data_IF_608842938711
#
_entry.id   IF_608842938711
#
_cell.length_a   1.000
_cell.length_b   1.000
_cell.length_c   1.000
_cell.angle_alpha   90.00
_cell.angle_beta   90.00
_cell.angle_gamma   90.00
#
_symmetry.space_group_name_H-M   'P 1'
#
loop_
_entity.id
_entity.type
_entity.pdbx_description
1 polymer ?
#
# COMPACT_ATOMS: atom_id res chain seq x y z
N UNK A 1 22.86 4.04 14.92
CA UNK A 1 23.18 3.47 13.93
C UNK A 1 21.72 3.67 13.42
N UNK A 2 20.39 3.92 12.09
CA UNK A 2 19.67 3.95 11.74
C UNK A 2 19.30 2.65 12.00
N UNK A 3 17.74 2.47 12.86
CA UNK A 3 17.19 0.99 13.19
C UNK A 3 16.53 0.69 11.23
N UNK A 4 16.25 1.36 11.32
CA UNK A 4 15.63 1.46 9.60
C UNK A 4 16.26 1.68 8.52
N UNK A 5 16.33 -0.04 7.41
CA UNK A 5 17.29 0.27 6.53
C UNK A 5 16.16 0.86 4.52
N UNK A 6 16.10 1.58 4.80
CA UNK A 6 15.70 2.34 2.96
C UNK A 6 15.86 1.20 2.13
N UNK A 7 14.74 0.40 1.76
CA UNK A 7 14.36 -0.53 0.49
C UNK A 7 14.21 -0.02 -1.06
N UNK A 8 12.97 0.82 -0.90
CA UNK A 8 12.68 2.04 -2.04
C UNK A 8 12.10 3.39 -1.02
N UNK A 9 12.52 4.62 -1.78
CA UNK A 9 11.38 5.72 -1.07
C UNK A 9 10.96 6.44 -2.85
N UNK A 10 11.00 5.71 -3.48
CA UNK A 10 10.18 5.97 -4.87
C UNK A 10 10.95 7.20 -5.71
N UNK A 11 12.16 7.77 -5.36
CA UNK A 11 12.87 8.88 -6.20
C UNK A 11 12.81 8.40 -7.50
N UNK A 12 12.65 7.29 -7.78
CA UNK A 12 12.86 6.86 -9.19
C UNK A 12 11.41 5.30 -9.14
N UNK A 13 10.99 4.90 -10.32
CA UNK A 13 10.14 4.09 -10.79
C UNK A 13 11.16 3.25 -10.18
N UNK A 14 11.77 2.65 -9.72
CA UNK A 14 12.81 1.07 -9.57
C UNK A 14 12.17 0.41 -8.33
N UNK A 15 11.78 -0.44 -8.19
CA UNK A 15 11.31 -1.20 -7.38
C UNK A 15 12.38 -2.28 -6.29
N UNK A 16 12.35 -2.58 -5.51
CA UNK A 16 13.44 -3.57 -4.53
C UNK A 16 13.80 -4.55 -5.84
N UNK A 17 14.48 -5.77 -5.23
CA UNK A 17 14.80 -6.52 -5.99
C UNK A 17 14.48 -7.53 -5.65
N UNK A 18 13.33 -8.62 -6.58
CA UNK A 18 12.79 -9.30 -6.24
C UNK A 18 11.08 -8.96 -6.15
N UNK A 19 11.47 -7.48 -6.02
CA UNK A 19 9.29 -7.00 -6.18
C UNK A 19 8.67 -7.49 -7.25
N UNK A 20 7.63 -7.86 -7.79
CA UNK A 20 6.63 -8.12 -8.95
C UNK A 20 5.67 -7.21 -8.79
N UNK A 21 5.20 -6.38 -9.88
CA UNK A 21 4.26 -6.48 -10.01
C UNK A 21 3.36 -6.38 -11.23
N UNK A 22 1.86 -6.13 -10.54
CA UNK A 22 1.36 -7.02 -11.68
C UNK A 22 -0.46 -5.92 -12.38
N UNK A 23 -0.83 -5.96 -12.88
CA UNK A 23 -2.11 -4.93 -13.18
C UNK A 23 -1.11 -3.14 -13.96
N UNK A 24 -2.61 -2.75 -14.36
CA UNK A 24 -2.30 -1.42 -15.08
C UNK A 24 -2.18 -0.45 -14.31
N UNK A 25 -2.85 -0.50 -12.92
CA UNK A 25 -3.14 0.41 -12.10
C UNK A 25 -1.44 0.62 -11.17
N UNK A 26 -0.74 -0.33 -11.43
CA UNK A 26 0.75 -0.44 -10.81
C UNK A 26 1.91 -0.17 -12.58
N UNK A 27 1.30 -0.44 -13.21
CA UNK A 27 2.07 0.04 -14.77
C UNK A 27 2.47 1.58 -15.07
N UNK A 28 1.02 2.25 -14.65
CA UNK A 28 0.82 3.42 -14.92
C UNK A 28 0.61 4.48 -13.17
N UNK A 29 0.63 3.47 -11.88
CA UNK A 29 0.30 4.29 -10.58
C UNK A 29 2.09 4.70 -10.19
N UNK A 30 3.24 4.95 -10.94
CA UNK A 30 3.75 5.83 -10.14
C UNK A 30 3.60 7.35 -10.51
N UNK A 31 3.78 7.71 -9.53
CA UNK A 31 4.17 9.14 -9.22
C UNK A 31 4.93 9.87 -8.67
N UNK A 32 5.33 11.01 -8.85
CA UNK A 32 6.47 12.03 -8.22
C UNK A 32 5.34 13.48 -7.44
N UNK A 33 6.23 13.60 -6.58
CA UNK A 33 5.74 14.36 -5.38
C UNK A 33 4.76 15.68 -6.19
N UNK A 34 3.26 16.00 -5.93
CA UNK A 34 2.77 16.54 -6.24
C UNK A 34 1.57 16.57 -6.74
N UNK A 35 1.77 14.81 -7.71
CA UNK A 35 1.24 14.83 -8.33
C UNK A 35 -0.73 15.32 -8.53
N UNK A 36 -1.02 15.66 -9.20
CA UNK A 36 -2.53 16.08 -8.60
C UNK A 36 -3.50 14.69 -8.79
N UNK A 37 -4.22 14.22 -7.75
CA UNK A 37 -5.47 13.58 -7.92
C UNK A 37 -6.67 13.85 -8.58
N UNK A 38 -6.97 13.37 -9.93
CA UNK A 38 -8.55 14.30 -10.49
C UNK A 38 -9.79 13.83 -9.79
N UNK A 39 -10.40 14.32 -9.44
CA UNK A 39 -12.02 14.51 -9.03
C UNK A 39 -12.81 14.27 -11.00
N UNK A 40 -13.41 13.07 -10.90
CA UNK A 40 -14.57 12.99 -12.21
C UNK A 40 -15.71 13.15 -11.76
N UNK A 41 -15.82 13.42 -10.64
CA UNK A 41 -17.36 14.10 -10.49
C UNK A 41 -16.88 14.98 -9.11
N UNK A 42 -18.54 15.82 -9.12
CA UNK A 42 -18.41 17.35 -7.62
C UNK A 42 -17.82 18.27 -8.62
N UNK A 43 -17.74 19.17 -7.71
CA UNK A 43 -16.85 20.64 -8.00
C UNK A 43 -15.79 20.78 -7.32
N UNK A 44 -14.77 19.62 -7.52
CA UNK A 44 -13.76 20.02 -6.68
C UNK A 44 -13.13 19.05 -8.29
N UNK A 45 -12.19 19.79 -9.00
CA UNK A 45 -11.59 19.28 -9.71
C UNK A 45 -9.93 18.47 -8.98
N UNK A 46 -9.49 18.56 -8.63
CA UNK A 46 -8.54 18.05 -7.39
C UNK A 46 -8.55 17.56 -6.47
N UNK A 47 -8.82 16.17 -6.27
CA UNK A 47 -9.18 15.88 -5.23
C UNK A 47 -8.14 15.27 -4.50
N UNK A 48 -6.81 15.61 -4.65
CA UNK A 48 -5.67 15.04 -3.79
C UNK A 48 -4.43 15.38 -4.46
N UNK A 49 -3.36 15.78 -3.20
CA UNK A 49 -1.77 15.89 -4.10
C UNK A 49 -1.07 14.82 -4.02
N UNK A 50 -1.52 13.69 -4.62
CA UNK A 50 -0.14 12.40 -4.25
C UNK A 50 1.25 12.73 -4.03
N UNK A 51 1.36 12.14 -2.83
CA UNK A 51 2.94 11.88 -2.29
C UNK A 51 3.97 10.91 -3.49
N UNK A 52 5.05 11.17 -3.71
CA UNK A 52 5.86 10.14 -4.78
C UNK A 52 5.64 8.96 -4.57
N UNK A 53 5.65 7.56 -5.23
CA UNK A 53 4.81 6.64 -5.28
C UNK A 53 4.48 5.76 -6.25
N UNK A 54 3.85 4.74 -5.80
CA UNK A 54 3.09 3.67 -6.75
C UNK A 54 1.56 4.43 -5.90
N UNK A 55 0.54 4.58 -6.66
CA UNK A 55 -0.99 4.63 -6.28
C UNK A 55 -1.87 4.25 -7.64
N UNK A 56 -2.12 2.59 -7.33
CA UNK A 56 -3.20 2.20 -8.09
C UNK A 56 -3.92 3.31 -9.06
N UNK A 57 -4.90 4.25 -8.41
CA UNK A 57 -5.62 5.08 -8.46
C UNK A 57 -4.87 6.24 -9.10
N UNK A 58 -4.02 6.70 -9.29
CA UNK A 58 -3.48 7.40 -9.94
C UNK A 58 -3.87 8.23 -11.33
N UNK A 59 -4.32 7.08 -12.17
CA UNK A 59 -5.32 6.92 -13.01
C UNK A 59 -6.66 6.82 -13.24
N UNK A 60 -7.18 6.18 -12.58
CA UNK A 60 -8.57 5.63 -12.06
C UNK A 60 -8.30 4.53 -11.13
N UNK A 61 -9.05 4.53 -10.39
CA UNK A 61 -9.42 3.77 -8.92
C UNK A 61 -10.25 2.52 -9.61
N UNK A 62 -10.57 2.05 -11.33
CA UNK A 62 -10.81 1.19 -11.59
C UNK A 62 -9.71 0.30 -12.28
N UNK A 63 -8.69 0.54 -12.38
CA UNK A 63 -7.59 -0.25 -12.42
C UNK A 63 -6.99 -1.09 -11.44
N UNK A 64 -6.82 -2.24 -11.91
CA UNK A 64 -6.38 -3.47 -11.06
C UNK A 64 -4.75 -3.20 -10.73
N UNK A 65 -4.40 -3.74 -9.84
CA UNK A 65 -3.03 -3.51 -8.97
C UNK A 65 -2.25 -4.09 -8.11
N UNK A 66 -1.79 -4.96 -8.20
CA UNK A 66 -1.06 -5.72 -7.47
C UNK A 66 0.31 -5.78 -6.89
N UNK A 67 1.56 -5.29 -6.17
CA UNK A 67 2.98 -5.56 -5.69
C UNK A 67 2.74 -6.54 -4.68
N UNK A 68 4.06 -7.70 -5.42
CA UNK A 68 4.17 -8.52 -4.58
C UNK A 68 5.82 -8.64 -4.10
N UNK A 69 5.74 -8.83 -2.93
CA UNK A 69 6.93 -8.88 -2.05
C UNK A 69 8.00 -10.29 -2.30
N UNK A 70 8.69 -10.39 -2.42
CA UNK A 70 9.82 -11.41 -2.32
C UNK A 70 9.96 -12.40 -1.03
N UNK A 71 10.03 -13.49 -1.39
CA UNK A 71 9.96 -14.69 0.23
C UNK A 71 11.00 -13.76 1.16
N UNK A 72 10.50 -13.99 2.06
CA UNK A 72 11.39 -13.08 3.48
C UNK A 72 12.45 -13.88 3.12
N UNK A 73 13.04 -14.77 3.27
CA UNK A 73 15.00 -15.42 3.11
C UNK A 73 15.63 -14.63 2.11
N UNK A 74 15.08 -14.14 0.98
CA UNK A 74 15.45 -13.21 0.11
C UNK A 74 15.75 -11.34 0.30
N UNK A 75 15.43 -10.81 1.49
CA UNK A 75 14.98 -9.88 2.27
C UNK A 75 16.49 -9.65 3.42
N UNK A 76 16.95 -8.63 2.97
CA UNK A 76 17.85 -8.21 3.95
C UNK A 76 17.46 -7.54 4.85
N UNK A 77 17.13 -8.46 6.35
CA UNK A 77 16.28 -7.91 7.86
C UNK A 77 15.50 -8.94 8.09
N UNK A 78 14.96 -8.97 9.50
CA UNK A 78 14.09 -9.72 9.85
C UNK A 78 12.19 -9.27 9.58
N UNK A 79 12.34 -7.84 9.62
CA UNK A 79 11.27 -7.08 9.42
C UNK A 79 10.99 -6.39 8.20
N UNK A 80 10.03 -6.40 7.35
CA UNK A 80 9.90 -4.73 6.57
C UNK A 80 8.31 -4.12 6.79
N UNK A 81 8.65 -2.93 7.01
CA UNK A 81 7.58 -1.67 6.78
C UNK A 81 7.28 -0.98 5.64
N UNK A 82 6.12 -0.99 5.52
CA UNK A 82 5.99 -0.46 3.99
C UNK A 82 4.93 1.07 4.87
N UNK A 83 4.84 1.96 3.97
CA UNK A 83 3.76 3.05 4.18
C UNK A 83 3.14 3.15 3.07
N UNK A 84 1.93 2.69 3.59
CA UNK A 84 0.68 2.36 2.70
C UNK A 84 -1.09 3.29 2.71
N UNK A 85 -1.22 3.37 2.21
CA UNK A 85 -2.40 3.49 2.28
C UNK A 85 -3.80 3.04 1.13
N UNK A 86 -4.82 2.52 1.84
CA UNK A 86 -6.24 1.82 0.89
C UNK A 86 -7.31 1.63 0.96
N UNK A 87 -8.10 1.41 0.16
CA UNK A 87 -9.16 1.40 0.13
C UNK A 87 -9.76 0.52 -0.52
N UNK A 88 -11.74 0.68 -0.67
CA UNK A 88 -12.54 0.07 -1.60
C UNK A 88 -11.87 -1.26 -1.63
N UNK A 89 -12.03 -2.17 -0.77
CA UNK A 89 -11.55 -3.07 -0.86
C UNK A 89 -10.04 -3.76 -0.95
N UNK A 90 -8.76 -3.06 -1.29
CA UNK A 90 -7.89 -3.68 -1.65
C UNK A 90 -7.44 -4.23 -0.20
N UNK A 91 -6.46 -4.74 -0.02
CA UNK A 91 -6.53 -5.91 0.97
C UNK A 91 -4.44 -6.45 0.88
N UNK A 92 -4.01 -6.62 2.02
CA UNK A 92 -2.51 -6.63 1.75
C UNK A 92 -3.16 -8.85 2.24
N UNK A 93 -2.33 -9.75 2.08
CA UNK A 93 -2.08 -10.99 2.13
C UNK A 93 -0.92 -11.47 1.98
N UNK A 94 -1.10 -12.10 3.34
CA UNK A 94 -0.03 -12.87 4.11
C UNK A 94 0.03 -14.22 3.26
N UNK A 95 1.49 -15.01 2.83
CA UNK A 95 0.74 -16.37 2.49
C UNK A 95 2.13 -17.01 2.93
N UNK A 96 2.26 -18.40 3.70
CA UNK A 96 3.04 -18.59 4.38
C UNK A 96 3.57 -19.83 3.55
N UNK A 97 4.84 -20.37 3.33
CA UNK A 97 5.55 -21.45 2.47
C UNK A 97 4.83 -21.39 1.23
N UNK A 98 4.72 -22.17 0.94
CA UNK A 98 3.87 -23.36 -0.49
C UNK A 98 2.36 -23.39 -0.14
N UNK A 99 1.64 -22.48 0.81
CA UNK A 99 0.29 -22.22 0.99
C UNK A 99 -0.71 -22.43 -0.18
N UNK A 100 -1.27 -23.27 -0.57
CA UNK A 100 -2.62 -23.35 -1.89
C UNK A 100 -3.41 -21.97 -0.99
N UNK A 101 -3.58 -21.66 -0.01
CA UNK A 101 -4.91 -21.13 1.02
C UNK A 101 -3.71 -20.00 1.33
N UNK A 102 -4.62 -18.67 1.28
CA UNK A 102 -4.13 -17.58 2.00
C UNK A 102 -4.31 -17.49 3.31
N UNK A 103 -2.76 -17.49 3.94
CA UNK A 103 -2.83 -17.52 5.60
C UNK A 103 -3.48 -16.20 6.27
N UNK A 104 -3.52 -15.00 5.99
CA UNK A 104 -4.12 -13.91 6.18
C UNK A 104 -4.75 -12.99 5.15
N UNK A 105 -5.58 -12.23 5.23
CA UNK A 105 -5.75 -10.69 4.17
C UNK A 105 -6.65 -10.40 5.32
N UNK A 106 -5.77 -8.45 5.30
CA UNK A 106 -5.85 -7.71 6.06
C UNK A 106 -6.40 -6.78 4.97
N UNK A 107 -7.63 -5.94 5.04
CA UNK A 107 -8.44 -4.82 4.12
C UNK A 107 -7.58 -3.52 4.53
N UNK A 108 -7.49 -3.07 3.59
CA UNK A 108 -6.50 -1.74 3.78
C UNK A 108 -8.08 -0.40 3.70
N UNK A 109 -8.44 0.37 4.75
CA UNK A 109 -9.33 1.43 5.08
C UNK A 109 -9.13 2.71 5.48
N UNK A 110 -7.88 2.75 5.39
CA UNK A 110 -7.12 4.39 5.55
C UNK A 110 -6.60 5.23 4.39
N UNK A 111 -6.90 6.36 4.30
CA UNK A 111 -6.91 6.78 2.95
C UNK A 111 -5.51 7.49 2.83
N UNK A 112 -4.91 8.33 4.02
CA UNK A 112 -3.59 8.68 4.11
C UNK A 112 -2.39 7.48 4.24
N UNK A 113 -1.37 7.88 3.51
CA UNK A 113 -0.15 6.69 3.93
C UNK A 113 0.13 6.91 5.38
N UNK A 114 0.13 5.59 5.79
CA UNK A 114 1.04 5.55 7.12
C UNK A 114 1.87 3.84 7.04
N UNK A 115 2.56 3.82 8.70
CA UNK A 115 3.31 2.88 8.36
C UNK A 115 2.97 1.44 8.68
N UNK A 116 2.87 0.30 8.12
CA UNK A 116 2.34 -0.74 8.51
C UNK A 116 3.69 -1.93 8.60
N UNK A 117 3.86 -2.78 9.71
CA UNK A 117 4.91 -3.55 9.27
C UNK A 117 4.23 -4.60 8.59
N UNK A 118 4.78 -5.65 7.69
CA UNK A 118 4.41 -6.28 6.64
C UNK A 118 5.34 -8.24 7.36
N UNK A 119 5.15 -7.35 8.84
CA UNK A 119 5.79 -8.60 9.45
C UNK A 119 6.22 -8.02 10.84
N UNK A 120 5.60 -9.07 11.94
CA UNK A 120 6.37 -10.46 12.42
C UNK A 120 6.58 -11.53 11.03
N UNK A 121 7.09 -11.58 10.48
CA UNK A 121 7.75 -12.22 9.71
C UNK A 121 8.41 -13.70 10.19
N UNK A 122 7.44 -13.82 11.14
CA UNK A 122 7.91 -15.12 12.42
C UNK A 122 7.95 -16.55 11.50
N UNK A 123 8.65 -17.18 11.02
CA UNK A 123 9.29 -17.95 10.89
C UNK A 123 9.06 -19.08 12.03
N UNK A 124 8.31 -19.24 12.89
CA UNK A 124 7.53 -19.62 14.24
C UNK A 124 6.79 -20.81 13.53
N UNK A 125 6.58 -21.72 14.20
CA UNK A 125 6.09 -22.83 13.96
C UNK A 125 6.21 -23.91 12.44
N UNK A 126 7.39 -24.37 11.90
CA UNK A 126 7.64 -24.48 11.37
C UNK A 126 7.48 -23.70 9.73
N UNK A 127 7.21 -22.76 9.68
CA UNK A 127 7.12 -21.83 8.28
C UNK A 127 8.59 -21.67 8.35
N UNK A 128 8.93 -21.79 6.57
CA UNK A 128 10.20 -21.31 6.59
C UNK A 128 10.13 -20.54 5.57
N UNK A 129 9.44 -19.87 5.07
CA UNK A 129 8.99 -18.46 4.23
C UNK A 129 8.26 -18.18 4.25
N UNK A 130 7.60 -16.51 3.68
CA UNK A 130 6.28 -15.97 4.00
C UNK A 130 6.74 -14.70 3.22
N UNK A 131 5.70 -14.62 2.41
CA UNK A 131 5.32 -13.65 1.00
C UNK A 131 4.08 -12.67 1.59
N UNK A 132 3.73 -11.65 0.66
CA UNK A 132 3.28 -10.50 1.21
C UNK A 132 2.63 -10.05 -0.41
N UNK A 133 1.42 -9.82 -0.25
CA UNK A 133 0.84 -9.27 -1.98
C UNK A 133 0.18 -8.17 -1.20
N UNK A 134 0.25 -7.14 -1.93
CA UNK A 134 -0.93 -5.90 -1.74
C UNK A 134 -1.41 -5.75 -2.86
N UNK A 135 -2.70 -6.12 -3.22
CA UNK A 135 -3.69 -6.16 -4.04
C UNK A 135 -5.11 -5.46 -4.35
N UNK A 136 -5.55 -5.14 -5.20
CA UNK A 136 -6.94 -3.99 -5.83
C UNK A 136 -7.83 -5.81 -5.43
N UNK A 137 -9.08 -5.52 -5.21
CA UNK A 137 -9.69 -6.50 -5.30
C UNK A 137 -9.92 -7.50 -6.65
N UNK A 138 -10.04 -6.59 -7.49
CA UNK A 138 -9.91 -7.29 -8.68
C UNK A 138 -8.61 -8.60 -8.87
N UNK A 139 -7.52 -8.57 -8.33
CA UNK A 139 -6.62 -9.11 -8.46
C UNK A 139 -6.62 -10.08 -7.08
N UNK A 140 -7.42 -9.81 -6.05
CA UNK A 140 -6.89 -10.36 -4.98
C UNK A 140 -8.02 -12.20 -5.07
N UNK A 141 -7.03 -13.38 -5.12
CA UNK A 141 -7.67 -14.58 -5.78
C UNK A 141 -8.31 -15.20 -4.19
N UNK A 142 -8.18 -14.24 -3.00
CA UNK A 142 -9.36 -15.12 -2.05
C UNK A 142 -10.67 -13.53 -2.36
N UNK A 143 -10.54 -12.78 -2.46
CA UNK A 143 -11.82 -12.04 -2.25
C UNK A 143 -13.04 -12.73 -2.45
N UNK A 144 -14.03 -12.37 -1.56
CA UNK A 144 -15.10 -12.56 -1.37
C UNK A 144 -16.00 -13.39 -2.66
N UNK A 145 -16.06 -14.76 -2.51
CA UNK A 145 -16.50 -15.32 -3.74
C UNK A 145 -17.79 -14.74 -4.61
N UNK A 146 -17.79 -14.37 -5.41
CA UNK A 146 -19.01 -13.21 -6.83
C UNK A 146 -20.54 -13.92 -6.28
N UNK A 147 -20.08 -15.17 -5.15
CA UNK A 147 -21.89 -15.56 -4.74
C UNK A 147 -22.34 -15.16 -3.66
N UNK A 148 -21.50 -14.40 -3.11
CA UNK A 148 -22.33 -13.30 -2.37
C UNK A 148 -22.56 -13.42 -0.84
N UNK A 149 -21.66 -13.90 -0.03
CA UNK A 149 -21.71 -14.21 1.51
C UNK A 149 -19.86 -13.61 1.88
N UNK A 150 -19.20 -12.55 2.03
CA UNK A 150 -18.60 -11.99 3.24
C UNK A 150 -19.34 -11.84 3.85
N UNK A 151 -18.77 -12.69 5.08
CA UNK A 151 -19.29 -12.14 6.25
C UNK A 151 -17.53 -10.86 6.70
N UNK A 152 -17.60 -9.70 6.73
CA UNK A 152 -16.72 -8.98 7.33
C UNK A 152 -17.39 -8.53 9.04
N UNK A 153 -16.21 -9.00 9.77
CA UNK A 153 -16.97 -8.55 11.51
C UNK A 153 -18.33 -9.24 11.70
N UNK A 154 -18.83 -9.99 11.50
CA UNK A 154 -19.81 -10.40 12.02
C UNK A 154 -20.99 -9.51 11.04
N UNK A 155 -20.94 -8.75 10.79
CA UNK A 155 -21.95 -8.17 9.54
C UNK A 155 -22.08 -8.51 8.04
N UNK A 156 -23.50 -8.68 7.40
CA UNK A 156 -23.97 -9.55 6.07
C UNK A 156 -23.74 -7.80 5.39
N UNK A 157 -23.07 -8.36 4.59
CA UNK A 157 -22.69 -6.80 3.51
C UNK A 157 -23.82 -7.26 2.72
N UNK A 158 -24.33 -5.85 1.85
CA UNK A 158 -25.33 -6.23 1.10
C UNK A 158 -25.10 -7.29 -0.18
N UNK A 159 -25.31 -8.07 -0.87
CA UNK A 159 -25.04 -9.02 -1.53
C UNK A 159 -24.88 -8.46 -3.13
N UNK A 160 -24.86 -7.10 -3.40
CA UNK A 160 -24.78 -6.50 -4.60
C UNK A 160 -23.76 -6.22 -5.62
N UNK A 161 -22.78 -5.73 -4.17
CA UNK A 161 -21.34 -4.91 -4.50
C UNK A 161 -19.76 -5.55 -3.75
N UNK A 162 -20.37 -6.33 -3.21
CA UNK A 162 -18.94 -7.25 -2.76
C UNK A 162 -18.46 -8.19 -3.56
N UNK A 163 -16.72 -7.80 -3.79
CA UNK A 163 -16.10 -8.03 -4.69
C UNK A 163 -16.48 -7.57 -6.17
N UNK A 164 -16.99 -6.60 -6.02
CA UNK A 164 -17.06 -5.94 -7.57
C UNK A 164 -16.83 -4.19 -7.77
N UNK A 165 -16.23 -3.68 -5.80
CA UNK A 165 -16.09 -2.45 -5.95
C UNK A 165 -15.37 -2.12 -6.95
N UNK A 166 -14.87 -1.85 -8.15
CA UNK A 166 -14.15 -1.60 -9.49
C UNK A 166 -13.15 -0.14 -8.92
N UNK A 167 -13.29 0.42 -7.53
CA UNK A 167 -12.69 1.73 -7.02
C UNK A 167 -11.73 0.98 -6.12
N UNK A 168 -11.54 -0.40 -5.87
CA UNK A 168 -10.44 -0.68 -5.23
C UNK A 168 -9.14 -0.38 -5.83
N UNK A 169 -8.15 -0.04 -4.43
CA UNK A 169 -7.25 1.04 -4.63
C UNK A 169 -6.14 0.87 -4.08
N UNK A 170 -4.57 0.69 -3.90
CA UNK A 170 -3.60 0.91 -2.86
C UNK A 170 -2.77 2.13 -3.28
N UNK A 171 -1.48 2.69 -2.38
CA UNK A 171 -0.88 3.54 -2.56
C UNK A 171 0.45 2.95 -1.69
N UNK A 172 1.40 2.86 -2.10
CA UNK A 172 3.20 2.29 -1.78
C UNK A 172 3.80 3.75 -1.63
N UNK A 173 4.52 4.32 -0.76
CA UNK A 173 5.33 5.47 -0.68
C UNK A 173 6.58 5.48 -0.25
N UNK A 174 6.71 4.60 1.18
CA UNK A 174 8.44 3.92 1.30
C UNK A 174 8.13 2.53 1.50
N UNK A 175 9.32 1.84 1.34
CA UNK A 175 10.11 0.59 1.90
C UNK A 175 11.00 0.62 2.75
N UNK A 176 11.24 0.33 3.78
CA UNK A 176 12.05 0.05 4.78
C UNK A 176 12.12 -1.65 5.32
N UNK A 177 13.56 -2.00 5.23
CA UNK A 177 13.93 -2.97 6.30
C UNK A 177 14.45 -2.81 7.66
N UNK A 178 13.87 -3.71 8.66
CA UNK A 178 14.76 -3.54 9.87
C UNK A 178 14.93 -4.54 10.85
N UNK A 179 15.53 -4.99 11.95
CA UNK A 179 15.63 -6.00 12.44
C UNK A 179 15.03 -6.32 14.21
N UNK A 180 15.11 -4.69 14.40
CA UNK A 180 13.71 -4.90 15.75
C UNK A 180 12.31 -4.53 15.59
N UNK A 181 11.56 -5.03 16.05
CA UNK A 181 10.00 -5.27 16.12
C UNK A 181 9.55 -3.42 16.28
N UNK A 182 8.48 -3.18 15.24
CA UNK A 182 8.17 -1.87 15.46
C UNK A 182 8.15 -1.29 14.16
N UNK A 183 7.43 -0.23 13.94
CA UNK A 183 7.77 0.71 12.27
C UNK A 183 8.36 1.95 12.76
N UNK A 184 8.74 2.20 11.16
CA UNK A 184 8.87 3.52 11.96
C UNK A 184 7.98 5.29 12.38
N UNK A 185 8.81 5.95 12.85
CA UNK A 185 7.37 7.12 13.23
C UNK A 185 6.49 7.44 11.89
N UNK A 186 5.73 8.06 11.55
CA UNK A 186 5.51 9.23 10.81
C UNK A 186 6.37 10.49 10.91
N UNK A 187 6.90 10.47 9.79
CA UNK A 187 8.10 11.24 10.08
C UNK A 187 7.26 12.57 9.36
N UNK A 188 7.19 13.60 9.75
CA UNK A 188 6.81 14.84 9.34
C UNK A 188 8.03 15.74 8.90
N UNK A 189 9.02 15.35 9.13
CA UNK A 189 10.39 16.16 9.32
C UNK A 189 10.64 16.39 7.73
N UNK A 190 10.22 15.63 6.61
CA UNK A 190 10.44 15.63 5.31
C UNK A 190 9.51 17.08 4.90
N UNK A 191 8.42 17.70 5.68
CA UNK A 191 7.66 18.70 5.78
C UNK A 191 8.06 19.90 6.44
N UNK A 192 8.71 19.69 7.67
CA UNK A 192 9.35 20.75 8.26
C UNK A 192 9.79 22.08 7.90
N UNK A 193 10.60 21.77 6.77
CA UNK A 193 10.56 23.76 6.16
C UNK A 193 9.45 24.17 5.47
N UNK A 194 8.50 23.74 4.88
CA UNK A 194 7.20 24.25 4.97
C UNK A 194 6.39 25.04 6.16
N UNK A 195 6.98 24.35 7.20
CA UNK A 195 6.34 24.78 8.06
C UNK A 195 7.36 25.76 9.33
N UNK A 196 8.47 25.44 9.11
CA UNK A 196 9.47 26.26 10.08
C UNK A 196 9.98 27.60 9.31
N UNK A 197 9.79 27.17 7.80
CA UNK A 197 10.31 29.22 7.01
C UNK A 197 9.22 30.16 7.77
N UNK A 198 9.45 31.17 8.36
CA UNK A 198 8.72 32.32 8.80
C UNK A 198 8.27 32.87 6.99
N UNK A 199 6.81 32.94 6.66
CA UNK A 199 6.67 33.63 5.68
C UNK A 199 7.13 34.53 5.52
N UNK A 200 7.82 35.07 3.85
CA UNK A 200 8.72 36.27 3.58
C UNK A 200 7.95 37.55 3.94
N UNK A 201 8.18 38.20 4.59
CA UNK A 201 7.74 39.36 4.85
C UNK A 201 7.32 40.54 3.65
N UNK A 202 7.26 39.86 2.35
CA UNK A 202 7.19 40.94 1.40
C UNK A 202 5.92 40.21 0.35
N UNK A 203 4.79 39.90 0.69
CA UNK A 203 3.49 39.36 0.12
C UNK A 203 2.74 40.38 0.42
N UNK A 204 3.33 41.80 -0.69
CA UNK A 204 2.07 42.37 -0.92
C UNK A 204 1.03 41.79 -1.95
N UNK A 205 -0.31 41.52 -1.03
CA UNK A 205 -1.43 41.57 -1.61
C UNK A 205 -1.66 42.14 -3.26
#
# INVERSE_FOLDING_TARGET
>A
AKQFKRLADFETAELPKGWITDGDGMRLGYVTDGTPLIALDGNTVVQDLLPRGYHTHALSSKLPGALRMPRQQDVPGKFVSVELAGGEWSGSIRMADNAFQTEAVKFLDWRQPRWTAFADMGLSNGIQSVSYDLVTSDLNPNFPPRTGVAQVAGKKLPNADIGFDKRSWFSVTEIVTHDQAGVPADDLARFASLFNDAPPSNRRL
#
